data_IF_691423604971
#
_entry.id   IF_691423604971
#
_cell.length_a   1.000
_cell.length_b   1.000
_cell.length_c   1.000
_cell.angle_alpha   90.00
_cell.angle_beta   90.00
_cell.angle_gamma   90.00
#
_symmetry.space_group_name_H-M   'P 1'
#
loop_
_entity.id
_entity.type
_entity.pdbx_description
1 polymer ?
#
# COMPACT_ATOMS: atom_id res chain seq x y z
N UNK A 1 -2.27 10.42 29.37
CA UNK A 1 -2.92 9.50 28.28
C UNK A 1 -2.18 8.99 27.27
N UNK A 2 -1.93 7.55 27.21
CA UNK A 2 -1.04 6.99 26.19
C UNK A 2 -1.86 7.15 25.05
N UNK A 3 -1.29 7.36 23.86
CA UNK A 3 -1.30 7.30 22.79
C UNK A 3 -0.39 6.14 22.08
N UNK A 4 -1.31 5.54 20.85
CA UNK A 4 -0.43 4.49 20.12
C UNK A 4 -0.75 4.84 18.75
N UNK A 5 0.56 4.65 18.23
CA UNK A 5 0.71 5.16 17.01
C UNK A 5 0.60 3.84 16.04
N UNK A 6 0.33 3.89 15.16
CA UNK A 6 -0.16 2.98 13.69
C UNK A 6 0.16 3.68 12.44
N UNK A 7 0.59 2.65 11.55
CA UNK A 7 0.70 3.13 10.08
C UNK A 7 -0.32 2.62 9.53
N UNK A 8 -1.07 3.32 8.55
CA UNK A 8 -1.57 3.08 7.70
C UNK A 8 -1.70 3.15 6.36
N UNK A 9 -2.01 2.62 4.88
CA UNK A 9 -1.88 2.92 3.79
C UNK A 9 -3.59 2.91 3.07
N UNK A 10 -4.40 3.70 3.05
CA UNK A 10 -5.58 3.42 2.75
C UNK A 10 -5.73 2.87 1.11
N UNK A 11 -6.70 3.02 0.94
CA UNK A 11 -7.16 2.50 -0.99
C UNK A 11 -6.53 4.03 -1.46
N UNK A 12 -6.48 5.08 -1.29
CA UNK A 12 -6.24 6.41 -1.70
C UNK A 12 -4.93 6.71 -1.31
N UNK A 13 -4.30 6.29 -0.76
CA UNK A 13 -2.57 6.85 -0.40
C UNK A 13 -2.31 5.52 -0.82
N UNK A 14 -2.26 4.08 -1.64
CA UNK A 14 -2.14 3.24 -2.31
C UNK A 14 -2.22 3.51 -3.94
N UNK A 15 -3.58 3.84 -4.32
CA UNK A 15 -4.08 4.56 -5.63
C UNK A 15 -3.16 5.74 -5.91
N UNK A 16 -2.72 6.73 -5.23
CA UNK A 16 -2.05 7.86 -5.61
C UNK A 16 -0.20 6.98 -5.86
N UNK A 17 0.52 6.27 -4.75
CA UNK A 17 1.36 5.91 -5.18
C UNK A 17 1.62 5.32 -6.73
N UNK A 18 0.40 4.49 -7.38
CA UNK A 18 0.09 3.83 -8.52
C UNK A 18 0.08 5.03 -9.84
N UNK A 19 -0.60 5.47 -9.43
CA UNK A 19 -0.74 7.08 -10.52
C UNK A 19 0.43 7.55 -10.46
N UNK A 20 1.22 7.97 -9.36
CA UNK A 20 2.39 8.85 -9.03
C UNK A 20 3.85 8.66 -9.83
N UNK A 21 3.84 7.15 -10.00
CA UNK A 21 4.73 6.02 -10.71
C UNK A 21 4.47 5.14 -11.58
N UNK A 22 3.44 5.60 -12.02
CA UNK A 22 3.04 4.82 -13.60
C UNK A 22 2.65 3.31 -13.11
N UNK A 23 2.53 2.73 -12.30
CA UNK A 23 1.85 0.97 -12.03
C UNK A 23 0.87 1.01 -12.50
N UNK A 24 0.62 -0.06 -12.21
CA UNK A 24 -0.96 -0.78 -12.92
C UNK A 24 -0.96 -0.48 -14.16
N UNK A 25 0.08 -0.10 -14.88
CA UNK A 25 -0.20 0.02 -16.78
C UNK A 25 -0.86 -1.70 -17.21
N UNK A 26 -0.77 -2.43 -17.00
CA UNK A 26 -1.46 -3.73 -17.33
C UNK A 26 -2.78 -4.35 -16.70
N UNK A 27 -3.27 -3.74 -15.12
CA UNK A 27 -4.30 -3.98 -14.85
C UNK A 27 -5.48 -3.79 -15.36
N UNK A 28 -6.60 -4.60 -15.07
CA UNK A 28 -8.06 -4.74 -15.12
C UNK A 28 -8.54 -3.76 -13.95
N UNK A 29 -10.16 -3.46 -13.77
CA UNK A 29 -10.45 -2.85 -13.01
C UNK A 29 -10.72 -3.65 -11.69
N UNK A 30 -10.95 -4.63 -11.57
CA UNK A 30 -10.78 -6.03 -10.70
C UNK A 30 -9.33 -6.24 -9.87
N UNK A 31 -8.50 -6.53 -10.82
CA UNK A 31 -7.10 -6.36 -10.54
C UNK A 31 -6.84 -5.63 -9.93
N UNK A 32 -6.96 -3.94 -10.20
CA UNK A 32 -6.90 -2.89 -9.30
C UNK A 32 -7.51 -2.97 -7.85
N UNK A 33 -8.97 -2.87 -8.45
CA UNK A 33 -9.73 -3.12 -6.42
C UNK A 33 -8.97 -3.73 -5.58
N UNK A 34 -8.71 -4.81 -6.37
CA UNK A 34 -8.10 -6.04 -5.32
C UNK A 34 -7.21 -5.67 -4.83
N UNK A 35 -6.18 -4.90 -5.72
CA UNK A 35 -4.57 -4.31 -4.63
C UNK A 35 -5.01 -3.25 -3.77
N UNK A 36 -6.09 -2.48 -3.70
CA UNK A 36 -6.69 -1.10 -3.62
C UNK A 36 -6.95 -2.05 -1.84
N UNK A 37 -8.16 -2.77 -2.17
CA UNK A 37 -8.96 -2.70 -1.21
C UNK A 37 -7.66 -3.95 -0.49
N UNK A 38 -7.18 -4.32 -0.92
CA UNK A 38 -5.76 -5.50 0.34
C UNK A 38 -4.86 -4.34 1.19
N UNK A 39 -4.69 -2.71 0.50
CA UNK A 39 -3.67 -2.45 0.79
C UNK A 39 -4.66 -1.77 1.95
N UNK A 40 -6.10 -1.18 2.00
CA UNK A 40 -7.33 -0.65 3.19
C UNK A 40 -7.44 -1.99 3.97
N UNK A 41 -7.47 -3.00 3.63
CA UNK A 41 -7.89 -4.25 4.47
C UNK A 41 -6.65 -4.27 5.39
N UNK A 42 -5.22 -4.56 4.60
CA UNK A 42 -4.47 -4.32 5.98
C UNK A 42 -3.91 -3.36 6.96
N UNK A 43 -4.70 -2.22 6.31
CA UNK A 43 -4.17 -1.26 7.61
C UNK A 43 -5.30 -1.22 8.27
N UNK A 44 -6.00 -1.81 8.02
CA UNK A 44 -7.39 -1.75 9.50
C UNK A 44 -7.27 -2.95 10.39
N UNK A 45 -6.02 -3.58 10.67
CA UNK A 45 -5.28 -4.71 11.13
C UNK A 45 -5.03 -4.00 12.69
N UNK A 46 -4.75 -4.98 13.71
CA UNK A 46 -4.55 -4.30 14.85
C UNK A 46 -2.70 -3.82 14.95
N UNK A 47 -2.55 -2.95 14.95
CA UNK A 47 -1.14 -2.44 14.69
C UNK A 47 -0.48 -2.01 13.64
N UNK A 48 -1.60 -1.47 11.95
CA UNK A 48 -1.41 -1.17 11.07
C UNK A 48 -0.91 -1.77 10.19
N UNK A 49 -0.70 -0.99 9.36
CA UNK A 49 0.42 -1.94 8.02
C UNK A 49 1.49 -2.52 8.46
N UNK A 50 1.91 -3.28 7.73
CA UNK A 50 3.83 -3.97 7.66
C UNK A 50 4.27 -3.87 6.67
N UNK A 51 5.33 -4.08 6.90
CA UNK A 51 6.88 -4.00 5.85
C UNK A 51 6.64 -5.73 5.09
N UNK A 52 5.69 -6.81 5.08
CA UNK A 52 5.54 -7.63 5.12
C UNK A 52 4.23 -7.67 4.16
N UNK A 53 2.99 -6.90 4.74
CA UNK A 53 2.25 -6.13 4.16
C UNK A 53 1.99 -5.25 2.45
N UNK A 54 2.75 -4.09 2.88
CA UNK A 54 3.77 -3.34 1.50
C UNK A 54 4.70 -4.19 0.83
N UNK A 55 5.42 -5.23 1.11
CA UNK A 55 5.96 -6.34 0.09
C UNK A 55 4.82 -7.27 -0.65
N UNK A 56 4.27 -7.80 -0.18
CA UNK A 56 2.75 -8.25 -1.20
C UNK A 56 2.24 -7.32 -2.12
N UNK A 57 1.83 -6.26 -1.31
CA UNK A 57 1.18 -5.62 -2.26
C UNK A 57 2.21 -4.38 -3.43
N UNK A 58 3.56 -4.79 -2.88
CA UNK A 58 4.42 -4.42 -4.24
C UNK A 58 4.42 -5.15 -5.28
N UNK A 59 4.08 -6.81 -4.68
CA UNK A 59 4.63 -7.80 -5.57
C UNK A 59 3.09 -7.73 -6.41
N UNK A 60 2.10 -7.42 -5.60
CA UNK A 60 0.82 -7.53 -6.82
C UNK A 60 1.29 -6.36 -7.82
N UNK A 61 1.20 -5.15 -7.39
CA UNK A 61 1.74 -4.66 -8.59
C UNK A 61 2.63 -4.55 -9.41
N UNK A 62 4.16 -5.07 -9.17
CA UNK A 62 5.10 -5.32 -9.79
C UNK A 62 4.51 -6.31 -10.32
N UNK A 63 3.84 -7.30 -10.68
CA UNK A 63 2.84 -8.19 -11.57
C UNK A 63 2.10 -8.38 -12.62
N UNK A 64 1.51 -6.92 -12.59
CA UNK A 64 0.33 -5.99 -13.44
C UNK A 64 1.42 -4.88 -14.33
N UNK A 65 2.33 -4.03 -13.79
CA UNK A 65 3.12 -3.09 -14.20
C UNK A 65 3.87 -3.30 -15.12
N UNK A 66 4.45 -2.71 -16.64
CA UNK A 66 5.46 -2.21 -17.38
C UNK A 66 6.53 -1.20 -16.84
N UNK A 67 7.17 -1.85 -15.46
CA UNK A 67 7.94 -1.08 -14.94
C UNK A 67 9.47 -1.73 -14.57
N UNK A 68 10.44 -0.96 -14.66
CA UNK A 68 11.81 -1.51 -14.58
C UNK A 68 12.03 -1.22 -12.68
N UNK A 69 11.16 -0.68 -12.03
CA UNK A 69 11.24 -0.54 -10.64
C UNK A 69 10.95 -2.13 -10.08
N UNK A 70 11.96 -2.91 -9.20
CA UNK A 70 11.69 -3.78 -8.10
C UNK A 70 11.05 -4.27 -7.42
N UNK A 71 10.06 -4.60 -6.64
CA UNK A 71 9.44 -4.89 -5.14
C UNK A 71 9.49 -4.27 -4.24
N UNK A 72 11.10 -4.41 -3.61
CA UNK A 72 11.78 -3.10 -2.81
C UNK A 72 11.25 -1.39 -3.21
N UNK A 73 11.23 -1.47 -4.38
CA UNK A 73 11.47 0.73 -5.10
C UNK A 73 9.83 0.30 -4.94
N UNK A 74 9.02 -0.04 -5.59
CA UNK A 74 7.56 0.25 -5.16
C UNK A 74 7.24 0.01 -3.95
N UNK A 75 7.63 -1.30 -2.81
CA UNK A 75 7.07 -1.09 -1.71
C UNK A 75 7.32 0.61 -1.32
N UNK A 76 8.60 0.75 -1.53
CA UNK A 76 9.26 2.19 -0.70
C UNK A 76 8.30 3.57 -1.33
N UNK A 77 7.68 3.57 -2.67
CA UNK A 77 6.97 4.03 -2.88
C UNK A 77 5.31 4.20 -1.98
N UNK A 78 5.27 3.22 -1.90
CA UNK A 78 3.77 2.60 -1.25
C UNK A 78 4.57 3.13 0.53
N UNK A 79 5.41 2.87 0.71
CA UNK A 79 5.95 3.46 2.30
C UNK A 79 5.46 4.74 2.58
N UNK A 80 6.12 5.68 1.11
CA UNK A 80 5.95 6.93 1.42
C UNK A 80 4.10 7.78 1.14
N UNK A 81 3.76 6.70 1.31
CA UNK A 81 2.33 7.32 1.24
C UNK A 81 1.64 6.82 2.46
N UNK A 82 2.31 6.13 3.21
CA UNK A 82 1.68 6.07 4.49
C UNK A 82 1.77 6.37 5.64
N UNK A 83 0.48 6.81 6.30
CA UNK A 83 -0.15 7.82 7.67
C UNK A 83 0.00 7.14 8.94
N UNK A 84 0.24 8.57 10.12
CA UNK A 84 0.11 7.95 11.06
C UNK A 84 -1.52 8.01 12.00
N UNK A 85 -1.87 6.75 12.12
CA UNK A 85 -3.30 6.82 13.42
C UNK A 85 -2.94 6.53 14.59
N UNK A 86 -3.15 7.54 15.27
CA UNK A 86 -3.14 7.61 16.45
C UNK A 86 -4.72 7.03 17.79
N UNK A 87 -4.45 6.20 18.09
CA UNK A 87 -5.54 5.65 18.97
C UNK A 87 -4.95 5.48 20.11
N UNK A 88 -6.22 5.92 21.21
CA UNK A 88 -6.11 5.66 22.48
C UNK A 88 -5.60 4.14 23.06
N UNK A 89 -4.68 4.13 24.36
CA UNK A 89 -3.94 2.72 24.36
C UNK A 89 -4.29 2.94 25.84
#
# INVERSE_FOLDING_TARGET
MKLKETRILDAEGARYACIANDYCTRCDCEEYDRILSDADTSSRKPGGITVDDLARIAEAIKAVSETDDDVPAIAFALSRRTMSRFEQA
#
